data_IF_027632390805
#
_entry.id   IF_027632390805
#
_cell.length_a   1.000
_cell.length_b   1.000
_cell.length_c   1.000
_cell.angle_alpha   90.00
_cell.angle_beta   90.00
_cell.angle_gamma   90.00
#
_symmetry.space_group_name_H-M   'P 1'
#
loop_
_entity.id
_entity.type
_entity.pdbx_description
1 polymer ?
#
# COMPACT_ATOMS: atom_id res chain seq x y z
N UNK A 1 -44.26 56.40 -3.98
CA UNK A 1 -44.32 54.72 -4.16
C UNK A 1 -42.64 54.66 -4.82
N UNK A 2 -41.88 53.87 -3.92
CA UNK A 2 -41.21 52.93 -4.49
C UNK A 2 -40.01 53.03 -5.44
N UNK A 3 -39.00 52.57 -5.16
CA UNK A 3 -37.93 52.17 -4.28
C UNK A 3 -36.55 52.19 -4.47
N UNK A 4 -35.68 52.29 -3.38
CA UNK A 4 -34.06 52.90 -3.25
C UNK A 4 -33.85 50.84 -3.40
N UNK A 5 -32.50 50.55 -4.65
CA UNK A 5 -31.63 49.51 -4.22
C UNK A 5 -30.88 49.30 -4.89
N UNK A 6 -29.37 49.74 -3.86
CA UNK A 6 -27.78 49.29 -4.11
C UNK A 6 -27.56 48.09 -5.05
N UNK A 7 -26.86 48.05 -5.99
CA UNK A 7 -26.29 46.59 -6.62
C UNK A 7 -25.39 46.18 -5.40
N UNK A 8 -25.26 44.73 -4.64
CA UNK A 8 -24.45 44.56 -4.16
C UNK A 8 -24.07 43.55 -4.77
N UNK A 9 -22.12 43.70 -4.34
CA UNK A 9 -20.98 43.02 -4.34
C UNK A 9 -21.68 41.80 -4.08
N UNK A 10 -21.18 40.65 -5.48
CA UNK A 10 -21.03 39.11 -5.38
C UNK A 10 -19.95 38.56 -6.29
N UNK A 11 -19.62 38.13 -4.63
CA UNK A 11 -18.56 37.22 -4.23
C UNK A 11 -18.55 36.07 -5.10
N UNK A 12 -17.58 35.19 -5.49
CA UNK A 12 -17.73 33.82 -6.04
C UNK A 12 -17.17 33.28 -4.95
N UNK A 13 -18.29 32.41 -3.93
CA UNK A 13 -17.23 31.72 -3.17
C UNK A 13 -17.82 30.16 -4.14
N UNK A 14 -16.54 29.48 -4.12
CA UNK A 14 -16.20 28.22 -5.51
C UNK A 14 -16.51 27.55 -4.48
N UNK A 15 -18.05 26.80 -4.62
CA UNK A 15 -18.65 25.54 -3.67
C UNK A 15 -17.87 24.84 -4.54
N UNK A 16 -16.74 23.45 -3.87
CA UNK A 16 -16.76 22.48 -4.24
C UNK A 16 -17.33 21.44 -4.09
N UNK A 17 -18.53 20.95 -4.64
CA UNK A 17 -19.63 20.05 -4.46
C UNK A 17 -18.65 18.59 -4.52
N UNK A 18 -18.34 18.19 -3.31
CA UNK A 18 -18.10 16.62 -2.94
C UNK A 18 -19.70 15.70 -3.60
N UNK A 19 -19.86 15.01 -4.37
CA UNK A 19 -21.37 14.07 -4.43
C UNK A 19 -20.95 13.15 -3.10
N UNK A 20 -21.54 13.42 -2.27
CA UNK A 20 -21.90 12.08 -1.57
C UNK A 20 -22.73 11.43 -1.79
N UNK A 21 -22.36 9.85 -2.48
CA UNK A 21 -23.29 8.60 -2.58
C UNK A 21 -21.98 7.48 -3.17
N UNK A 22 -21.77 7.04 -1.85
CA UNK A 22 -21.65 5.34 -1.65
C UNK A 22 -22.13 5.11 -0.44
N UNK A 23 -22.85 4.52 -0.15
CA UNK A 23 -23.69 3.93 0.76
C UNK A 23 -23.27 2.50 0.16
N UNK A 24 -22.70 1.69 0.86
CA UNK A 24 -22.32 0.03 0.84
C UNK A 24 -22.69 0.03 2.19
N UNK A 25 -23.11 -0.45 2.91
CA UNK A 25 -23.88 -1.10 4.07
C UNK A 25 -23.01 -2.82 3.63
N UNK A 26 -22.00 -3.39 4.10
CA UNK A 26 -21.65 -4.53 3.96
C UNK A 26 -20.33 -5.09 5.01
N UNK A 27 -20.55 -5.57 6.21
CA UNK A 27 -20.14 -5.13 7.23
C UNK A 27 -18.96 -6.15 6.69
N UNK A 28 -17.53 -6.11 7.21
CA UNK A 28 -16.11 -7.26 7.39
C UNK A 28 -15.88 -7.84 6.32
N UNK A 29 -15.60 -7.86 4.99
CA UNK A 29 -13.58 -7.24 5.07
C UNK A 29 -13.49 -6.58 3.63
N UNK A 30 -13.23 -5.59 3.65
CA UNK A 30 -12.32 -4.81 2.90
C UNK A 30 -10.87 -5.44 2.77
N UNK A 31 -10.83 -6.95 1.55
CA UNK A 31 -9.66 -7.36 0.96
C UNK A 31 -9.90 -8.31 0.97
N UNK A 32 -8.74 -9.10 0.06
CA UNK A 32 -8.63 -10.78 -0.05
C UNK A 32 -7.42 -11.03 0.51
N UNK A 33 -6.98 -12.42 0.61
CA UNK A 33 -6.22 -12.98 0.64
C UNK A 33 -4.84 -12.94 -0.73
N UNK A 34 -3.62 -12.75 -0.26
CA UNK A 34 -2.96 -12.60 -1.65
C UNK A 34 -1.62 -12.97 -1.27
N UNK A 35 -1.11 -14.32 -2.12
CA UNK A 35 0.42 -14.55 -2.55
C UNK A 35 1.50 -13.45 -2.81
N UNK A 36 2.52 -13.02 -2.31
CA UNK A 36 3.56 -12.03 -2.78
C UNK A 36 4.57 -13.05 -3.18
N UNK A 37 5.88 -12.42 -4.02
CA UNK A 37 6.55 -12.95 -4.83
C UNK A 37 7.77 -11.93 -4.92
N UNK A 38 8.51 -11.70 -3.68
CA UNK A 38 9.66 -10.64 -3.49
C UNK A 38 10.80 -10.69 -4.42
N UNK A 39 11.35 -10.17 -5.34
CA UNK A 39 12.65 -10.60 -6.32
C UNK A 39 13.60 -9.35 -5.63
N UNK A 40 14.40 -9.40 -4.82
CA UNK A 40 15.35 -7.98 -4.91
C UNK A 40 16.45 -8.07 -6.46
N UNK A 41 16.18 -6.42 -6.16
CA UNK A 41 16.90 -5.92 -7.62
C UNK A 41 17.86 -5.20 -6.87
N UNK A 42 18.20 -4.66 -5.20
CA UNK A 42 19.11 -3.45 -5.00
C UNK A 42 18.86 -3.93 -3.08
N UNK A 43 20.23 -3.80 -3.13
CA UNK A 43 20.18 -3.73 -1.55
C UNK A 43 21.64 -2.73 -0.99
N UNK A 44 20.97 -1.96 -0.14
CA UNK A 44 22.35 -1.23 0.07
C UNK A 44 22.05 -0.92 1.96
N UNK A 45 23.61 -0.61 2.48
CA UNK A 45 23.73 -1.50 4.22
C UNK A 45 24.03 -0.10 4.44
N UNK A 46 23.75 1.22 5.87
CA UNK A 46 24.41 2.26 5.75
C UNK A 46 24.46 1.34 7.02
N UNK A 47 25.84 1.25 8.01
CA UNK A 47 26.62 0.50 9.24
C UNK A 47 26.49 1.96 10.29
N UNK A 48 25.82 1.72 11.70
CA UNK A 48 25.84 2.43 12.53
C UNK A 48 26.89 1.53 13.61
N UNK A 49 27.21 2.44 14.67
CA UNK A 49 27.82 1.65 15.97
C UNK A 49 27.57 0.81 16.46
N UNK A 50 25.88 0.87 16.72
CA UNK A 50 25.13 0.45 17.12
C UNK A 50 23.99 -0.76 16.39
N UNK A 51 23.78 -0.43 15.24
CA UNK A 51 22.94 -1.58 14.39
C UNK A 51 23.48 -0.83 12.91
N UNK A 52 22.66 -1.33 11.70
CA UNK A 52 22.32 -1.11 10.72
C UNK A 52 21.14 -0.66 10.26
N UNK A 53 21.49 -0.01 8.84
CA UNK A 53 20.01 0.06 8.02
C UNK A 53 20.38 -0.35 6.64
N UNK A 54 19.07 -1.11 6.33
CA UNK A 54 19.37 -1.52 4.92
C UNK A 54 18.21 -1.18 3.93
N UNK A 55 17.99 -0.79 3.25
CA UNK A 55 17.68 -0.26 2.00
C UNK A 55 17.37 -1.30 0.87
N UNK A 56 16.13 -1.71 0.92
CA UNK A 56 15.72 -2.69 -0.19
C UNK A 56 15.10 -2.54 -1.14
N UNK A 57 15.50 -2.31 -2.74
CA UNK A 57 14.47 -2.39 -3.53
C UNK A 57 14.00 -3.33 -4.34
N UNK A 58 12.80 -3.84 -4.65
CA UNK A 58 12.05 -5.28 -5.63
C UNK A 58 11.53 -4.83 -6.17
N UNK A 59 11.07 -6.00 -7.11
CA UNK A 59 10.27 -6.47 -7.68
C UNK A 59 9.40 -7.33 -7.18
N UNK A 60 8.05 -7.11 -6.94
CA UNK A 60 7.11 -8.40 -5.95
C UNK A 60 6.06 -8.67 -7.05
N UNK A 61 5.44 -9.39 -7.33
CA UNK A 61 4.48 -10.19 -8.14
C UNK A 61 3.40 -10.50 -7.06
N UNK A 62 2.51 -9.88 -7.19
CA UNK A 62 1.30 -10.48 -6.41
C UNK A 62 0.21 -11.55 -7.35
N UNK A 63 -0.39 -12.51 -6.57
CA UNK A 63 -1.08 -13.61 -7.07
C UNK A 63 -2.37 -12.80 -6.09
N UNK A 64 -3.73 -12.44 -6.92
CA UNK A 64 -4.69 -12.02 -6.47
C UNK A 64 -6.25 -13.47 -7.04
N UNK A 65 -5.52 -14.28 -6.87
CA UNK A 65 -6.41 -15.45 -7.84
C UNK A 65 -7.83 -15.67 -6.56
N UNK A 66 -7.58 -14.89 -5.35
CA UNK A 66 -8.54 -14.89 -4.30
C UNK A 66 -9.41 -12.93 -4.29
N UNK A 67 -9.22 -12.16 -4.91
CA UNK A 67 -9.61 -11.04 -5.23
C UNK A 67 -11.16 -11.20 -5.85
N UNK A 68 -11.92 -10.44 -5.80
CA UNK A 68 -13.62 -10.35 -6.30
C UNK A 68 -13.43 -9.78 -7.82
N UNK A 69 -14.00 -10.34 -8.42
CA UNK A 69 -14.33 -10.11 -9.94
C UNK A 69 -13.98 -8.29 -10.37
N UNK A 70 -13.75 -8.92 -11.58
CA UNK A 70 -12.91 -7.54 -11.91
C UNK A 70 -11.61 -6.72 -11.57
N UNK A 71 -10.98 -7.56 -10.83
CA UNK A 71 -9.70 -7.22 -9.90
C UNK A 71 -8.73 -7.86 -11.15
N UNK A 72 -7.48 -7.29 -11.32
CA UNK A 72 -5.75 -8.30 -11.68
C UNK A 72 -5.99 -9.62 -10.72
N UNK A 73 -5.98 -10.60 -11.77
CA UNK A 73 -5.67 -11.60 -11.53
C UNK A 73 -4.30 -11.75 -10.84
N UNK A 74 -2.47 -11.25 -11.12
CA UNK A 74 -1.82 -10.50 -11.05
C UNK A 74 -1.44 -9.58 -10.97
N UNK A 75 -0.87 -9.08 -10.46
CA UNK A 75 -0.22 -7.73 -10.38
C UNK A 75 1.22 -7.36 -10.01
N UNK A 76 2.26 -6.46 -10.41
CA UNK A 76 3.41 -6.37 -10.72
C UNK A 76 4.03 -4.74 -9.91
N UNK A 77 4.57 -4.82 -8.63
CA UNK A 77 4.69 -4.34 -7.53
C UNK A 77 6.31 -3.47 -7.63
N UNK A 78 6.65 -2.35 -7.77
CA UNK A 78 8.32 -2.24 -7.57
C UNK A 78 8.07 -2.14 -5.56
N UNK A 79 9.37 -2.26 -5.03
CA UNK A 79 8.70 -2.05 -3.30
C UNK A 79 10.13 -1.55 -2.83
N UNK A 80 10.10 -0.72 -2.00
CA UNK A 80 11.13 0.06 -1.26
C UNK A 80 11.07 -0.14 0.46
N UNK A 81 11.56 -0.96 0.39
CA UNK A 81 11.77 -1.79 2.46
C UNK A 81 13.26 -0.96 2.91
N UNK A 82 13.33 -0.51 3.77
CA UNK A 82 14.09 0.14 4.81
C UNK A 82 14.03 -0.91 6.09
N UNK A 83 14.79 -1.54 6.48
CA UNK A 83 14.87 -2.13 7.56
C UNK A 83 16.16 -2.14 8.49
N UNK A 84 15.92 -1.74 9.72
CA UNK A 84 16.56 -1.79 10.64
C UNK A 84 17.44 -2.83 11.80
N UNK A 85 18.51 -3.22 11.78
CA UNK A 85 19.10 -4.27 12.55
C UNK A 85 19.80 -4.06 13.07
N UNK A 86 20.10 -4.57 14.87
CA UNK A 86 20.71 -4.33 15.86
C UNK A 86 22.28 -4.92 15.27
N UNK A 87 23.23 -4.11 16.44
CA UNK A 87 24.87 -5.15 16.54
C UNK A 87 24.67 -6.29 16.30
N UNK A 88 23.69 -7.41 16.35
CA UNK A 88 23.20 -8.74 16.32
C UNK A 88 23.03 -9.06 15.43
N UNK A 89 22.57 -8.45 14.18
CA UNK A 89 22.02 -8.62 12.74
C UNK A 89 20.00 -8.76 13.16
N UNK A 90 20.16 -8.98 14.67
CA UNK A 90 18.57 -9.04 14.71
C UNK A 90 17.76 -7.92 14.44
N UNK A 91 16.42 -8.16 13.44
CA UNK A 91 15.74 -6.75 12.88
C UNK A 91 15.30 -6.80 14.64
N UNK A 92 14.69 -5.20 14.39
CA UNK A 92 14.23 -4.36 14.91
C UNK A 92 12.89 -3.61 14.36
N UNK A 93 13.05 -3.78 13.33
CA UNK A 93 11.81 -3.24 12.59
C UNK A 93 11.72 -2.87 11.16
N UNK A 94 11.10 -2.56 10.60
CA UNK A 94 11.03 -1.20 9.33
C UNK A 94 10.39 -0.44 8.59
N UNK A 95 9.92 -0.11 7.66
CA UNK A 95 9.01 0.38 7.08
C UNK A 95 9.30 0.55 5.56
N UNK A 96 8.37 0.30 4.55
CA UNK A 96 8.05 -0.20 3.50
C UNK A 96 6.78 0.15 2.77
N UNK A 97 7.07 0.80 1.80
CA UNK A 97 6.30 1.31 0.05
C UNK A 97 6.67 0.56 -1.29
N UNK A 98 4.97 0.10 -1.56
CA UNK A 98 4.95 -0.40 -3.07
C UNK A 98 4.49 0.04 -3.46
N UNK A 99 4.06 0.45 -4.64
CA UNK A 99 3.87 0.79 -5.87
C UNK A 99 3.62 0.08 -6.91
N UNK A 100 2.17 -0.43 -7.66
CA UNK A 100 1.97 -1.63 -8.31
C UNK A 100 0.96 -0.47 -10.07
N UNK A 101 1.58 -1.05 -10.86
CA UNK A 101 0.36 -0.70 -12.02
C UNK A 101 0.16 -1.56 -12.82
N UNK A 102 -1.55 -1.97 -12.99
CA UNK A 102 -2.02 -3.11 -12.96
C UNK A 102 -2.18 -3.22 -14.65
N UNK A 103 -2.32 -4.35 -15.26
CA UNK A 103 -2.33 -4.55 -16.63
C UNK A 103 -3.63 -3.38 -17.86
N UNK A 104 -4.29 -2.80 -16.55
CA UNK A 104 -5.04 -2.18 -17.32
C UNK A 104 -4.98 -0.79 -17.23
N UNK A 105 -4.03 -0.21 -16.42
CA UNK A 105 -2.81 0.95 -16.08
C UNK A 105 -3.22 1.43 -14.74
N UNK A 106 -4.53 0.81 -14.25
CA UNK A 106 -5.13 1.37 -12.92
C UNK A 106 -3.55 0.99 -11.76
N UNK A 107 -3.91 1.92 -10.71
CA UNK A 107 -2.47 2.28 -9.74
C UNK A 107 -3.12 1.49 -8.27
N UNK A 108 -1.93 1.42 -7.26
CA UNK A 108 -1.80 0.73 -6.25
C UNK A 108 -0.82 1.60 -5.69
N UNK A 109 -0.76 2.08 -4.18
CA UNK A 109 0.09 2.40 -3.52
C UNK A 109 -0.12 1.85 -2.16
N UNK A 110 0.68 1.23 -1.77
CA UNK A 110 0.75 0.44 -0.20
C UNK A 110 1.93 1.45 0.36
N UNK A 111 1.62 1.47 1.55
CA UNK A 111 2.79 1.54 2.54
C UNK A 111 2.74 0.58 4.05
N UNK A 112 3.78 0.38 4.43
CA UNK A 112 3.97 -0.35 5.96
C UNK A 112 4.56 -0.78 6.44
N UNK A 113 4.71 -1.14 7.85
CA UNK A 113 5.67 -1.26 9.11
C UNK A 113 5.65 -2.72 8.92
N UNK A 114 7.52 -3.28 9.49
CA UNK A 114 7.50 -4.29 9.86
C UNK A 114 7.98 -4.45 10.92
N UNK A 115 7.67 -5.63 11.81
CA UNK A 115 7.97 -5.77 12.96
C UNK A 115 8.60 -6.70 13.35
N UNK A 116 9.35 -6.97 14.77
CA UNK A 116 10.57 -7.59 15.07
C UNK A 116 10.40 -9.25 14.43
N UNK A 117 9.69 -9.55 14.49
CA UNK A 117 8.55 -11.07 13.99
C UNK A 117 8.51 -11.40 12.84
N UNK A 118 8.89 -10.05 11.88
CA UNK A 118 9.19 -10.52 10.39
C UNK A 118 7.72 -10.38 9.81
N UNK A 119 6.33 -9.93 11.02
CA UNK A 119 4.96 -9.90 10.55
C UNK A 119 4.71 -8.26 10.29
N UNK A 120 4.54 -7.90 8.80
CA UNK A 120 4.36 -6.69 8.19
C UNK A 120 2.67 -6.35 8.51
N UNK A 121 2.48 -5.43 8.41
CA UNK A 121 1.17 -4.84 8.36
C UNK A 121 1.62 -3.23 7.32
N UNK A 122 0.52 -3.69 6.23
CA UNK A 122 0.39 -2.69 5.11
C UNK A 122 -1.15 -1.74 4.49
N UNK A 123 -1.29 -1.17 4.21
CA UNK A 123 -2.23 -0.23 4.34
C UNK A 123 -2.55 0.39 2.41
N UNK A 124 -3.42 0.16 2.09
CA UNK A 124 -3.57 0.73 0.60
C UNK A 124 -3.62 2.15 0.88
N UNK A 125 -2.98 3.12 0.53
CA UNK A 125 -3.10 4.47 0.90
C UNK A 125 -3.74 5.00 -0.34
N UNK A 126 -3.75 4.53 -0.89
CA UNK A 126 -4.51 5.29 -2.39
C UNK A 126 -4.42 4.33 -3.90
N UNK A 127 -5.03 4.24 -4.54
CA UNK A 127 -5.00 3.50 -6.17
C UNK A 127 -6.30 4.28 -7.31
N UNK A 128 -6.48 3.92 -8.49
CA UNK A 128 -7.07 4.27 -9.23
C UNK A 128 -8.23 3.03 -9.64
N UNK A 129 -9.16 3.55 -10.61
CA UNK A 129 -9.87 2.80 -11.42
C UNK A 129 -10.25 1.45 -9.78
N UNK A 130 -10.20 0.39 -10.50
CA UNK A 130 -10.56 -0.77 -9.50
C UNK A 130 -9.97 -0.98 -8.18
N UNK A 131 -8.95 -0.02 -7.70
CA UNK A 131 -8.35 0.16 -6.40
C UNK A 131 -8.98 1.55 -5.30
N UNK A 132 -9.88 1.94 -6.75
CA UNK A 132 -10.28 3.64 -5.54
C UNK A 132 -11.17 2.67 -4.19
N UNK A 133 -11.92 1.58 -4.64
CA UNK A 133 -12.78 0.74 -3.74
C UNK A 133 -12.05 0.10 -2.32
N UNK A 134 -10.84 0.07 -2.41
CA UNK A 134 -9.85 -0.63 -1.50
C UNK A 134 -8.84 0.55 -0.79
N UNK A 135 -9.29 1.72 -1.50
CA UNK A 135 -8.26 2.51 -0.40
C UNK A 135 -9.07 2.66 1.52
N UNK A 136 -7.32 2.48 1.67
CA UNK A 136 -7.54 2.11 3.43
C UNK A 136 -7.87 0.65 3.54
N UNK A 137 -7.56 -0.11 2.45
CA UNK A 137 -7.62 -1.96 3.36
C UNK A 137 -5.64 -2.17 4.46
N UNK A 138 -6.59 -2.98 5.07
CA UNK A 138 -5.38 -3.46 5.51
C UNK A 138 -5.22 -4.39 5.56
N UNK A 139 -3.59 -5.00 5.15
CA UNK A 139 -3.41 -6.34 5.32
C UNK A 139 -2.14 -6.47 6.45
N UNK A 140 -2.30 -7.82 6.69
CA UNK A 140 -1.20 -8.40 7.38
C UNK A 140 -0.34 -9.47 6.87
N UNK A 141 0.84 -9.62 6.72
CA UNK A 141 1.56 -10.17 5.84
C UNK A 141 3.01 -10.83 6.78
N UNK A 142 3.31 -12.01 6.10
CA UNK A 142 4.43 -12.82 6.22
C UNK A 142 4.95 -13.46 5.62
N UNK A 143 6.29 -13.64 5.73
CA UNK A 143 7.41 -14.51 5.03
C UNK A 143 7.42 -15.94 5.05
N UNK A 144 6.69 -16.36 4.43
CA UNK A 144 6.66 -18.10 4.53
C UNK A 144 7.89 -18.93 3.89
N UNK A 145 8.59 -18.03 3.07
CA UNK A 145 10.23 -18.92 2.68
C UNK A 145 11.10 -17.65 1.93
N UNK A 146 11.97 -18.33 1.80
CA UNK A 146 13.17 -17.88 0.92
C UNK A 146 14.19 -18.54 0.07
N UNK A 147 14.52 -18.28 -1.27
CA UNK A 147 15.04 -19.32 -2.24
C UNK A 147 16.36 -18.31 -1.54
N UNK A 148 17.43 -19.19 -2.32
CA UNK A 148 18.69 -19.13 -2.07
C UNK A 148 19.73 -17.99 -2.55
N UNK A 149 18.78 -17.42 -3.39
CA UNK A 149 18.98 -15.88 -4.42
C UNK A 149 18.68 -14.71 -4.15
N UNK A 150 17.85 -15.00 -2.86
CA UNK A 150 17.29 -13.74 -1.95
C UNK A 150 16.01 -13.44 -2.17
N UNK A 151 15.70 -14.25 -2.97
CA UNK A 151 14.00 -13.96 -3.20
C UNK A 151 12.81 -14.76 -2.34
N UNK A 152 11.97 -14.09 -1.97
CA UNK A 152 11.02 -14.74 -0.86
C UNK A 152 9.63 -14.86 -1.27
N UNK A 153 8.88 -15.68 -0.31
CA UNK A 153 7.54 -15.81 -0.65
C UNK A 153 7.00 -15.31 0.82
N UNK A 154 6.07 -14.23 0.14
CA UNK A 154 4.99 -14.16 1.33
C UNK A 154 3.49 -14.47 1.54
N UNK A 155 2.86 -14.59 2.20
CA UNK A 155 1.46 -14.67 2.34
C UNK A 155 0.94 -13.60 2.96
N UNK A 156 -0.23 -12.80 2.19
CA UNK A 156 -1.26 -11.61 3.04
C UNK A 156 -2.38 -12.11 3.09
N UNK A 157 -3.16 -11.19 4.30
CA UNK A 157 -4.45 -11.48 4.83
C UNK A 157 -4.99 -10.58 4.67
N UNK A 158 -6.48 -10.60 5.04
CA UNK A 158 -7.15 -8.25 5.31
C UNK A 158 -6.84 -8.65 6.40
N UNK A 159 -7.16 -7.78 7.18
CA UNK A 159 -7.56 -7.66 8.49
C UNK A 159 -8.90 -7.24 8.95
#
# INVERSE_FOLDING_TARGET
MSVMKTAAKLSVALLITIPANSVFAGGHMKGWDATGTQIPISSETVTGKTGAITHMKSTDIWDYSKAPEGMPRVVKATCHNTVVTNSGGAMLGGIGVCESVDPNGDVSLFYGTFGKDGVYNATMAQGTGVYEKYVGVEVTGSFIGQLPDGSGIYHMTPK
#
